data_IF_839253042761
#
_entry.id   IF_839253042761
#
_cell.length_a   1.000
_cell.length_b   1.000
_cell.length_c   1.000
_cell.angle_alpha   90.00
_cell.angle_beta   90.00
_cell.angle_gamma   90.00
#
_symmetry.space_group_name_H-M   'P 1'
#
loop_
_entity.id
_entity.type
_entity.pdbx_description
1 polymer ?
#
# COMPACT_ATOMS: atom_id res chain seq x y z
N UNK A 1 2.26 -4.95 -17.44
CA UNK A 1 3.38 -4.14 -17.53
C UNK A 1 3.14 -4.70 -15.71
N UNK A 2 4.10 -4.66 -14.92
CA UNK A 2 4.42 -5.34 -13.53
C UNK A 2 4.74 -3.75 -12.80
N UNK A 3 3.71 -3.52 -11.77
CA UNK A 3 3.68 -2.49 -11.17
C UNK A 3 4.67 -2.74 -9.17
N UNK A 4 4.23 -4.03 -9.01
CA UNK A 4 4.94 -4.78 -7.98
C UNK A 4 5.82 -5.58 -8.46
N UNK A 5 7.08 -5.50 -7.83
CA UNK A 5 8.10 -6.79 -7.57
C UNK A 5 7.67 -7.15 -6.18
N UNK A 6 8.46 -8.24 -5.97
CA UNK A 6 8.02 -8.87 -4.59
C UNK A 6 8.35 -8.30 -3.44
N UNK A 7 9.02 -6.87 -3.38
CA UNK A 7 9.39 -5.97 -2.47
C UNK A 7 7.94 -4.69 -2.55
N UNK A 8 7.30 -5.21 -3.34
CA UNK A 8 6.26 -4.21 -3.52
C UNK A 8 6.60 -2.65 -4.50
N UNK A 9 6.03 -1.77 -4.48
CA UNK A 9 6.05 -0.75 -5.89
C UNK A 9 6.97 0.06 -5.08
N UNK A 10 8.40 0.69 -5.47
CA UNK A 10 9.42 1.47 -4.79
C UNK A 10 10.09 2.56 -6.33
N UNK A 11 9.76 3.42 -6.18
CA UNK A 11 10.00 4.37 -7.46
C UNK A 11 9.94 5.46 -6.93
N UNK A 12 11.00 6.72 -7.39
CA UNK A 12 11.23 8.03 -7.30
C UNK A 12 9.96 8.86 -6.93
N UNK A 13 9.49 9.84 -5.84
CA UNK A 13 8.48 10.99 -5.83
C UNK A 13 7.98 11.12 -6.73
N UNK A 14 7.01 11.19 -6.96
CA UNK A 14 6.18 12.43 -8.26
C UNK A 14 4.78 12.43 -7.95
N UNK A 15 3.93 12.97 -8.66
CA UNK A 15 2.83 13.02 -9.34
C UNK A 15 2.01 11.69 -9.38
N UNK A 16 2.53 10.90 -10.12
CA UNK A 16 2.33 9.99 -10.89
C UNK A 16 2.07 8.97 -9.18
N UNK A 17 3.24 8.90 -8.60
CA UNK A 17 2.92 7.81 -7.49
C UNK A 17 2.12 8.14 -6.36
N UNK A 18 1.57 9.24 -6.15
CA UNK A 18 0.30 9.63 -5.50
C UNK A 18 -0.90 9.26 -6.40
N UNK A 19 -0.97 9.49 -7.37
CA UNK A 19 -2.51 8.50 -8.10
C UNK A 19 -2.28 7.30 -7.76
N UNK A 20 -1.02 6.89 -8.65
CA UNK A 20 -0.72 5.42 -8.26
C UNK A 20 -1.37 4.97 -7.03
N UNK A 21 -1.07 5.61 -6.03
CA UNK A 21 -1.30 5.10 -4.71
C UNK A 21 -3.03 4.90 -4.32
N UNK A 22 -3.81 6.37 -4.66
CA UNK A 22 -4.62 6.57 -4.61
C UNK A 22 -5.56 5.07 -5.16
N UNK A 23 -5.32 4.93 -6.51
CA UNK A 23 -5.73 3.81 -7.29
C UNK A 23 -5.48 2.09 -6.48
N UNK A 24 -3.99 2.16 -6.03
CA UNK A 24 -3.78 1.04 -5.07
C UNK A 24 -4.85 0.69 -4.01
N UNK A 25 -5.23 1.61 -3.44
CA UNK A 25 -6.04 1.94 -2.11
C UNK A 25 -7.49 1.80 -2.74
N UNK A 26 -7.80 2.45 -3.90
CA UNK A 26 -9.51 1.92 -4.55
C UNK A 26 -9.39 0.41 -4.60
N UNK A 27 -8.07 -0.40 -5.05
CA UNK A 27 -8.92 -1.56 -5.55
C UNK A 27 -8.18 -2.49 -4.59
N UNK A 28 -7.55 -2.24 -3.26
CA UNK A 28 -7.23 -3.38 -2.01
C UNK A 28 -8.56 -3.02 -1.03
N UNK A 29 -8.85 -1.93 -0.96
CA UNK A 29 -10.10 -1.58 -0.78
C UNK A 29 -11.42 -1.95 -0.73
N UNK A 30 -11.77 -2.09 -2.36
CA UNK A 30 -12.66 -2.81 -2.81
C UNK A 30 -12.89 -4.63 -2.48
N UNK A 31 -11.33 -5.00 -2.42
CA UNK A 31 -11.41 -6.33 -1.96
C UNK A 31 -11.43 -6.54 -0.41
N UNK A 32 -10.62 -5.41 0.22
CA UNK A 32 -10.27 -6.36 1.22
C UNK A 32 -11.20 -5.22 2.55
N UNK A 33 -11.54 -5.37 3.30
CA UNK A 33 -12.85 -4.52 4.40
C UNK A 33 -12.39 -3.52 4.84
N UNK A 34 -11.26 -4.62 5.87
CA UNK A 34 -10.36 -3.91 6.83
C UNK A 34 -8.95 -3.61 7.07
N UNK A 35 -8.65 -2.64 6.95
CA UNK A 35 -7.18 -2.61 6.39
C UNK A 35 -6.13 -1.52 7.72
N UNK A 36 -4.60 -2.01 7.95
CA UNK A 36 -4.00 -1.52 8.56
C UNK A 36 -2.79 -0.93 7.72
N UNK A 37 -2.51 0.60 8.09
CA UNK A 37 -1.79 0.92 7.48
C UNK A 37 -0.81 1.83 8.05
N UNK A 38 0.79 1.83 7.43
CA UNK A 38 1.66 2.67 8.46
C UNK A 38 2.53 2.83 7.01
N UNK A 39 3.70 3.85 8.02
CA UNK A 39 4.66 4.18 7.18
C UNK A 39 6.11 4.77 7.79
N UNK A 40 6.75 4.84 6.74
CA UNK A 40 8.64 4.85 7.29
C UNK A 40 8.59 6.56 7.24
N UNK A 41 9.32 6.77 8.37
CA UNK A 41 9.82 8.39 8.29
C UNK A 41 10.00 9.08 7.06
N UNK A 42 10.24 8.96 5.85
CA UNK A 42 10.34 9.68 4.87
C UNK A 42 8.99 10.88 4.86
N UNK A 43 9.57 12.00 4.04
CA UNK A 43 8.88 13.11 4.39
C UNK A 43 8.26 13.09 3.66
N UNK A 44 8.11 12.43 2.18
CA UNK A 44 6.76 11.83 1.36
C UNK A 44 5.94 10.81 1.85
N UNK A 45 6.11 10.40 2.94
CA UNK A 45 5.58 9.11 3.62
C UNK A 45 4.07 9.77 3.92
N UNK A 46 3.66 10.88 4.48
CA UNK A 46 2.19 11.34 5.10
C UNK A 46 1.46 11.97 3.40
N UNK A 47 1.78 12.24 2.93
CA UNK A 47 1.10 12.76 1.38
C UNK A 47 0.68 11.12 0.66
N UNK A 48 1.75 10.02 0.63
CA UNK A 48 1.58 8.81 0.14
C UNK A 48 0.43 7.88 1.09
N UNK A 49 0.02 8.05 2.82
CA UNK A 49 -0.64 7.42 3.38
C UNK A 49 -2.01 8.04 3.35
N UNK A 50 -1.96 9.78 2.95
CA UNK A 50 -3.34 10.33 2.90
C UNK A 50 -4.15 9.75 1.55
N UNK A 51 -2.99 9.36 0.12
CA UNK A 51 -3.49 9.22 -0.93
C UNK A 51 -4.36 7.99 -0.87
N UNK A 52 -3.80 6.66 -0.38
CA UNK A 52 -3.45 5.42 -0.26
C UNK A 52 -5.17 5.13 0.88
N UNK A 53 -4.99 6.25 1.74
CA UNK A 53 -6.73 5.89 3.00
C UNK A 53 -7.36 6.55 2.46
N UNK A 54 -7.63 7.88 1.24
CA UNK A 54 -8.55 8.25 0.43
C UNK A 54 -9.10 7.31 -0.61
N UNK A 55 -8.52 6.36 -1.04
CA UNK A 55 -8.41 5.05 -1.74
C UNK A 55 -9.59 4.11 -1.03
N UNK A 56 -8.93 3.80 0.20
CA UNK A 56 -9.30 2.43 0.92
C UNK A 56 -10.43 2.84 1.04
N UNK A 57 -10.85 4.26 1.86
CA UNK A 57 -12.22 4.49 1.96
C UNK A 57 -13.06 4.47 1.00
N UNK A 58 -12.94 4.80 -0.35
CA UNK A 58 -13.65 5.10 -1.14
C UNK A 58 -13.86 3.87 -1.79
N UNK A 59 -13.20 2.50 -1.89
CA UNK A 59 -13.15 1.31 -2.25
C UNK A 59 -14.30 0.80 -1.23
N UNK A 60 -14.60 0.89 -0.50
CA UNK A 60 -15.25 0.66 0.77
C UNK A 60 -14.70 -0.43 2.20
N UNK A 61 -13.47 0.35 2.31
CA UNK A 61 -12.72 -0.37 3.40
C UNK A 61 -12.93 0.35 4.84
N UNK A 62 -12.55 0.32 5.82
CA UNK A 62 -12.28 0.91 6.94
C UNK A 62 -10.69 0.77 7.09
N UNK A 63 -10.40 1.50 7.69
CA UNK A 63 -8.75 1.89 7.69
C UNK A 63 -8.22 2.50 9.01
N UNK A 64 -7.10 1.56 9.85
CA UNK A 64 -6.76 2.27 10.63
C UNK A 64 -5.34 2.63 10.90
N UNK A 65 -5.19 3.75 10.97
CA UNK A 65 -3.41 4.27 10.93
C UNK A 65 -2.46 4.19 11.99
N UNK A 66 -1.74 3.10 11.73
CA UNK A 66 -0.85 2.96 12.99
C UNK A 66 0.26 3.68 12.95
N UNK A 67 0.56 4.67 12.29
CA UNK A 67 2.00 5.66 12.25
C UNK A 67 3.18 5.53 11.57
N UNK A 68 3.86 6.06 11.97
CA UNK A 68 5.74 5.74 11.99
C UNK A 68 5.83 4.09 12.50
N UNK A 69 6.35 3.21 12.04
CA UNK A 69 6.38 2.17 12.47
C UNK A 69 7.42 1.44 11.29
N UNK A 70 8.36 0.33 11.97
CA UNK A 70 9.19 -0.32 10.78
C UNK A 70 7.97 -1.63 10.24
N UNK A 71 8.84 -2.23 9.39
CA UNK A 71 7.61 -2.72 8.47
C UNK A 71 7.37 -4.16 9.30
N UNK A 72 8.48 -5.08 10.00
CA UNK A 72 8.00 -6.01 10.58
C UNK A 72 7.16 -5.87 11.67
N UNK A 73 7.10 -4.70 12.51
CA UNK A 73 5.85 -4.32 13.71
C UNK A 73 4.47 -4.49 12.87
N UNK A 74 4.02 -3.60 11.49
CA UNK A 74 3.16 -3.38 10.75
C UNK A 74 2.74 -4.99 10.08
N UNK A 75 3.60 -5.98 9.67
CA UNK A 75 3.41 -7.10 9.53
C UNK A 75 2.70 -8.28 10.58
N UNK A 76 3.24 -7.55 11.78
CA UNK A 76 2.86 -8.41 13.32
C UNK A 76 1.33 -7.63 13.23
N UNK A 77 0.76 -6.40 13.38
CA UNK A 77 -0.28 -5.90 13.55
C UNK A 77 -1.51 -6.20 12.38
N UNK A 78 -0.73 -6.90 11.44
CA UNK A 78 -2.14 -7.13 10.05
C UNK A 78 -2.65 -8.27 10.28
N UNK A 79 -2.18 -9.30 11.09
CA UNK A 79 -2.65 -10.37 11.67
C UNK A 79 -4.48 -10.31 12.76
N UNK A 80 -4.87 -8.93 12.82
CA UNK A 80 -5.68 -8.42 13.56
C UNK A 80 -6.60 -8.17 11.96
N UNK A 81 -6.06 -8.34 10.96
CA UNK A 81 -6.81 -7.04 10.22
C UNK A 81 -6.92 -7.96 8.44
N UNK A 82 -7.97 -7.47 7.52
CA UNK A 82 -7.53 -8.25 6.22
C UNK A 82 -6.46 -7.90 5.40
N UNK A 83 -6.02 -7.18 5.35
CA UNK A 83 -4.57 -7.00 5.13
C UNK A 83 -3.99 -5.62 5.52
N UNK A 84 -2.88 -5.37 5.20
CA UNK A 84 -2.00 -4.43 5.53
C UNK A 84 -0.99 -3.53 4.60
N UNK A 85 -0.88 -2.31 4.59
CA UNK A 85 -0.39 -1.62 3.56
C UNK A 85 0.85 -0.72 4.39
N UNK A 86 1.88 -0.74 3.63
CA UNK A 86 2.88 -0.10 4.82
C UNK A 86 3.61 0.63 3.17
N UNK A 87 3.90 2.16 3.68
CA UNK A 87 4.82 2.95 2.64
C UNK A 87 5.84 3.14 3.33
N UNK A 88 6.79 2.49 2.21
CA UNK A 88 8.41 2.63 2.18
C UNK A 88 8.73 2.28 0.91
N UNK A 89 10.21 2.41 0.88
CA UNK A 89 10.99 2.32 -0.45
C UNK A 89 12.23 1.46 0.67
N UNK A 90 11.98 1.40 1.78
CA UNK A 90 13.31 0.22 2.38
C UNK A 90 14.31 0.75 2.74
N UNK A 91 15.32 0.71 1.59
CA UNK A 91 16.51 0.71 1.70
C UNK A 91 16.96 1.81 0.64
N UNK A 92 15.85 2.40 -0.52
CA UNK A 92 16.20 3.25 -1.33
C UNK A 92 16.49 4.64 -0.95
N UNK A 93 17.18 5.21 -1.68
CA UNK A 93 17.18 6.61 -1.38
C UNK A 93 16.22 7.71 -0.77
N UNK A 94 16.23 8.51 -0.14
CA UNK A 94 15.12 9.26 0.30
C UNK A 94 14.23 9.81 -0.52
N UNK A 95 14.73 10.05 -1.74
CA UNK A 95 13.52 10.77 -3.07
C UNK A 95 12.65 9.22 -3.51
N UNK A 96 13.24 8.10 -3.22
CA UNK A 96 11.81 6.86 -3.11
C UNK A 96 10.96 7.05 -2.39
N UNK A 97 9.66 6.41 -2.77
CA UNK A 97 8.95 5.74 -1.62
C UNK A 97 7.90 4.72 -2.45
N UNK A 98 7.34 4.26 -1.86
CA UNK A 98 6.69 3.01 -2.62
C UNK A 98 5.49 2.56 -1.80
N UNK A 99 5.04 1.34 -1.73
CA UNK A 99 3.76 0.71 -0.94
C UNK A 99 4.34 -0.88 -1.03
N UNK A 100 3.64 -0.88 -0.05
CA UNK A 100 4.12 -2.96 -0.13
C UNK A 100 2.93 -3.55 1.12
N UNK A 101 2.61 -4.32 -0.04
CA UNK A 101 0.84 -5.25 0.62
C UNK A 101 1.30 -6.46 1.68
N UNK A 102 0.50 -6.22 2.55
CA UNK A 102 0.59 -7.64 3.59
C UNK A 102 -0.31 -8.28 3.51
N UNK A 103 -0.28 -9.87 4.05
CA UNK A 103 -1.26 -10.23 4.38
C UNK A 103 -1.47 -10.35 5.91
N UNK A 104 -2.61 -11.09 6.66
CA UNK A 104 -2.60 -11.23 8.10
C UNK A 104 -1.74 -12.19 8.69
N UNK A 105 -1.16 -12.87 7.86
CA UNK A 105 0.09 -14.06 8.13
C UNK A 105 1.26 -13.03 8.58
N UNK A 106 1.27 -11.67 8.09
CA UNK A 106 2.32 -10.73 8.28
C UNK A 106 3.54 -11.52 6.91
N UNK A 107 2.87 -12.29 5.74
CA UNK A 107 4.04 -12.48 4.26
C UNK A 107 2.88 -11.29 3.33
N UNK A 108 4.41 -10.84 2.51
CA UNK A 108 3.84 -9.89 1.08
C UNK A 108 2.76 -10.58 0.36
N UNK A 109 1.84 -9.91 -0.28
CA UNK A 109 1.12 -10.32 -1.41
C UNK A 109 1.79 -10.96 -2.23
N UNK A 110 1.61 -12.61 -2.70
CA UNK A 110 1.43 -13.28 -3.75
C UNK A 110 1.62 -12.64 -5.03
N UNK A 111 2.13 -13.65 -5.95
CA UNK A 111 2.19 -13.16 -7.25
C UNK A 111 0.99 -13.11 -7.59
N UNK A 112 -0.49 -13.74 -7.17
CA UNK A 112 -1.87 -13.75 -7.86
C UNK A 112 -2.09 -12.68 -6.99
N UNK A 113 -1.88 -12.50 -6.19
CA UNK A 113 -3.05 -10.66 -5.31
C UNK A 113 -2.06 -9.59 -5.86
N UNK A 114 -0.85 -9.43 -6.34
CA UNK A 114 -0.10 -8.74 -6.82
C UNK A 114 -0.80 -8.53 -7.85
N UNK A 115 -0.98 -9.36 -8.92
CA UNK A 115 -1.64 -9.51 -10.68
C UNK A 115 -3.07 -9.14 -10.57
N UNK A 116 -3.97 -9.29 -9.02
CA UNK A 116 -5.35 -8.72 -9.47
C UNK A 116 -5.55 -7.02 -8.96
N UNK A 117 -4.46 -6.72 -8.14
CA UNK A 117 -4.41 -5.12 -8.16
C UNK A 117 -3.94 -4.86 -8.93
N UNK A 118 -2.76 -5.16 -9.98
CA UNK A 118 -2.32 -4.30 -11.14
C UNK A 118 -3.97 -4.55 -12.59
N UNK A 119 -4.21 -5.64 -12.54
CA UNK A 119 -5.37 -5.49 -13.28
C UNK A 119 -5.99 -4.38 -12.88
N UNK A 120 -6.30 -4.66 -11.38
CA UNK A 120 -8.05 -3.51 -11.28
C UNK A 120 -7.08 -1.67 -11.74
N UNK A 121 -5.69 -1.64 -11.02
CA UNK A 121 -5.00 -0.71 -11.73
C UNK A 121 -5.18 -0.21 -13.01
N UNK A 122 -4.61 -0.84 -13.68
CA UNK A 122 -4.57 -0.60 -15.03
C UNK A 122 -5.98 -0.84 -15.97
N UNK A 123 -6.79 -1.29 -15.48
CA UNK A 123 -7.99 -1.05 -16.16
C UNK A 123 -9.02 -0.25 -15.94
N UNK A 124 -10.28 -0.17 -16.40
CA UNK A 124 -11.41 0.61 -16.18
C UNK A 124 -11.24 1.73 -14.91
N UNK A 125 -10.75 0.96 -14.21
CA UNK A 125 -11.11 1.67 -12.85
C UNK A 125 -11.06 3.52 -12.38
N UNK A 126 -10.68 4.11 -13.44
CA UNK A 126 -10.74 5.34 -13.26
C UNK A 126 -11.53 5.77 -15.20
#
# INVERSE_FOLDING_TARGET
MHLFGTSGIRVPVDSWLVQLALKVGLSVGAIYDNIILGGDSRTSSPALKYAVTSGLLAGGARCADAGILPTPTLAFATRQFKAGVMVTASHNPPEYNGLKLLNPDGSAFDATQRKQIEDSVLGDFF
#
